data_IF_974624177573
#
_entry.id   IF_974624177573
#
_cell.length_a   1.000
_cell.length_b   1.000
_cell.length_c   1.000
_cell.angle_alpha   90.00
_cell.angle_beta   90.00
_cell.angle_gamma   90.00
#
_symmetry.space_group_name_H-M   'P 1'
#
loop_
_entity.id
_entity.type
_entity.pdbx_description
1 polymer ?
#
# COMPACT_ATOMS: atom_id res chain seq x y z
N UNK A 1 13.99 -19.68 21.53
CA UNK A 1 12.52 -18.22 21.89
C UNK A 1 12.83 -17.32 21.02
N UNK A 2 14.13 -16.42 21.06
CA UNK A 2 14.13 -15.43 19.99
C UNK A 2 13.97 -15.87 18.75
N UNK A 3 14.59 -16.31 18.38
CA UNK A 3 15.10 -17.42 16.67
C UNK A 3 13.40 -17.70 16.23
N UNK A 4 13.00 -18.61 17.02
CA UNK A 4 11.66 -18.97 16.86
C UNK A 4 10.85 -18.02 16.43
N UNK A 5 10.41 -16.97 17.51
CA UNK A 5 9.92 -15.75 17.06
C UNK A 5 10.05 -15.09 15.73
N UNK A 6 11.39 -14.80 15.67
CA UNK A 6 11.55 -14.29 14.00
C UNK A 6 11.28 -14.96 13.15
N UNK A 7 11.52 -16.52 13.18
CA UNK A 7 10.78 -17.16 11.96
C UNK A 7 9.46 -16.73 11.76
N UNK A 8 8.77 -17.35 12.49
CA UNK A 8 7.33 -16.65 12.61
C UNK A 8 6.95 -15.68 12.05
N UNK A 9 8.05 -14.55 12.66
CA UNK A 9 7.40 -13.11 12.02
C UNK A 9 7.97 -13.15 10.51
N UNK A 10 9.49 -13.77 10.00
CA UNK A 10 9.61 -13.73 8.87
C UNK A 10 8.56 -14.54 8.02
N UNK A 11 8.00 -15.40 8.21
CA UNK A 11 7.06 -16.54 7.55
C UNK A 11 5.22 -16.20 7.69
N UNK A 12 5.27 -14.62 8.22
CA UNK A 12 3.35 -13.97 7.87
C UNK A 12 3.37 -13.79 6.31
N UNK A 13 2.29 -14.03 5.86
CA UNK A 13 1.73 -13.38 5.02
C UNK A 13 0.30 -12.82 5.29
N UNK A 14 -0.08 -11.75 4.29
CA UNK A 14 -1.23 -11.33 4.41
C UNK A 14 -2.95 -12.48 4.86
N UNK A 15 -3.39 -12.30 5.77
CA UNK A 15 -4.69 -12.89 5.74
C UNK A 15 -5.74 -11.65 5.87
N UNK A 16 -7.06 -12.81 5.76
CA UNK A 16 -8.22 -11.47 5.48
C UNK A 16 -8.58 -10.49 6.84
N UNK A 17 -8.66 -11.38 8.19
CA UNK A 17 -8.72 -11.29 9.58
C UNK A 17 -7.31 -10.28 10.31
N UNK A 18 -6.42 -10.08 9.83
CA UNK A 18 -5.51 -9.33 9.87
C UNK A 18 -6.14 -7.72 9.97
N UNK A 19 -7.13 -7.30 9.44
CA UNK A 19 -7.85 -5.73 9.39
C UNK A 19 -8.02 -5.41 10.64
N UNK A 20 -8.14 -6.38 11.61
CA UNK A 20 -8.32 -6.44 13.02
C UNK A 20 -7.97 -6.87 13.75
N UNK A 21 -6.31 -7.12 13.47
CA UNK A 21 -4.86 -7.10 14.60
C UNK A 21 -4.59 -5.61 14.77
N UNK A 22 -4.53 -5.37 16.30
CA UNK A 22 -3.67 -4.27 16.24
C UNK A 22 -2.10 -4.06 16.10
N UNK A 23 -1.42 -4.81 16.00
CA UNK A 23 0.06 -5.59 15.77
C UNK A 23 0.42 -4.41 14.15
N UNK A 24 1.39 -4.29 14.15
CA UNK A 24 2.22 -2.68 13.35
C UNK A 24 2.32 -3.81 11.94
N UNK A 25 2.73 -4.82 12.02
CA UNK A 25 3.17 -6.20 10.89
C UNK A 25 2.05 -6.14 10.13
N UNK A 26 1.19 -6.93 11.16
CA UNK A 26 -0.63 -7.44 10.73
C UNK A 26 -1.10 -6.10 9.66
N UNK A 27 -1.09 -5.04 10.50
CA UNK A 27 -1.84 -3.08 9.78
C UNK A 27 -1.12 -3.07 8.43
N UNK A 28 0.88 -3.14 8.64
CA UNK A 28 1.40 -3.00 6.95
C UNK A 28 1.00 -4.18 6.00
N UNK A 29 0.80 -5.40 6.34
CA UNK A 29 0.33 -6.58 5.64
C UNK A 29 -1.25 -6.06 4.85
N UNK A 30 -2.11 -5.96 5.74
CA UNK A 30 -3.23 -5.67 5.45
C UNK A 30 -3.16 -3.98 4.39
N UNK A 31 -2.95 -2.82 5.21
CA UNK A 31 -2.66 -1.72 4.06
C UNK A 31 -2.30 -1.61 3.23
N UNK A 32 -1.07 -2.74 2.42
CA UNK A 32 -0.16 -2.71 1.12
C UNK A 32 -1.35 -3.91 0.71
N UNK A 33 -2.27 -4.77 1.17
CA UNK A 33 -3.22 -5.69 0.19
C UNK A 33 -4.16 -4.83 -0.36
N UNK A 34 -4.44 -3.67 0.72
CA UNK A 34 -5.49 -2.76 -0.20
C UNK A 34 -5.61 -2.37 -0.77
N UNK A 35 -4.42 -1.36 -1.18
CA UNK A 35 -3.59 -0.35 -1.64
C UNK A 35 -3.53 -0.89 -3.20
N UNK A 36 -2.88 -1.96 -2.84
CA UNK A 36 -3.08 -2.92 -4.56
C UNK A 36 -4.37 -3.22 -5.24
N UNK A 37 -5.17 -3.48 -3.81
CA UNK A 37 -6.54 -3.97 -4.27
C UNK A 37 -6.97 -2.59 -4.83
N UNK A 38 -7.26 -1.69 -4.60
CA UNK A 38 -7.55 -0.04 -4.61
C UNK A 38 -7.27 0.48 -5.73
N UNK A 39 -5.41 0.21 -6.12
CA UNK A 39 -5.47 0.68 -7.35
C UNK A 39 -5.27 -0.69 -8.78
N UNK A 40 -6.22 -1.79 -8.21
CA UNK A 40 -6.38 -2.71 -9.28
C UNK A 40 -8.05 -2.10 -9.81
N UNK A 41 -8.52 -2.15 -8.70
CA UNK A 41 -10.00 -1.75 -8.63
C UNK A 41 -10.37 -0.30 -9.66
N UNK A 42 -9.85 0.55 -8.99
CA UNK A 42 -9.79 1.68 -9.00
C UNK A 42 -9.35 2.75 -9.62
N UNK A 43 -7.92 2.66 -9.86
CA UNK A 43 -6.83 3.02 -10.28
C UNK A 43 -5.93 3.76 -9.78
N UNK A 44 -4.77 4.67 -10.63
CA UNK A 44 -4.15 5.36 -9.82
C UNK A 44 -4.62 7.06 -9.59
N UNK A 45 -4.39 7.47 -8.76
CA UNK A 45 -4.64 9.28 -8.86
C UNK A 45 -3.30 9.51 -9.47
N UNK A 46 -3.53 10.09 -10.45
CA UNK A 46 -2.45 10.35 -11.47
C UNK A 46 -2.88 12.04 -11.37
N UNK A 47 -1.75 12.59 -10.94
CA UNK A 47 -2.06 14.30 -10.35
C UNK A 47 -1.58 15.06 -11.71
N UNK A 48 -1.65 16.36 -11.99
CA UNK A 48 -1.43 17.19 -13.16
C UNK A 48 -0.82 18.45 -12.75
N UNK A 49 -0.13 18.77 -13.22
CA UNK A 49 0.54 20.69 -13.18
C UNK A 49 0.07 21.41 -13.78
N UNK A 50 -0.75 22.50 -13.52
CA UNK A 50 -1.24 23.59 -14.46
C UNK A 50 -0.29 24.49 -14.35
N UNK A 51 0.04 24.22 -15.51
CA UNK A 51 0.81 25.57 -15.83
C UNK A 51 0.33 27.24 -15.97
N UNK A 52 1.00 28.43 -15.64
CA UNK A 52 0.39 29.63 -15.89
C UNK A 52 -0.10 30.01 -17.14
N UNK A 53 0.25 29.20 -18.00
CA UNK A 53 -0.49 29.28 -19.42
C UNK A 53 -1.84 28.36 -19.86
N UNK A 54 -2.13 27.77 -18.86
CA UNK A 54 -3.60 27.31 -18.65
C UNK A 54 -2.99 25.76 -19.15
N UNK A 55 -1.66 25.21 -19.27
CA UNK A 55 -1.31 23.80 -20.22
C UNK A 55 -1.61 23.32 -18.90
N UNK A 56 -2.49 22.16 -18.88
CA UNK A 56 -1.72 21.05 -17.46
C UNK A 56 -0.95 20.01 -18.59
N UNK A 57 -0.17 19.67 -17.62
CA UNK A 57 1.20 18.46 -17.83
C UNK A 57 0.88 17.41 -16.38
N UNK A 58 0.94 16.05 -17.26
CA UNK A 58 0.71 14.85 -16.29
C UNK A 58 1.64 14.35 -15.11
N UNK A 59 1.97 14.78 -14.16
CA UNK A 59 2.99 14.65 -13.29
C UNK A 59 3.74 13.27 -14.17
N UNK A 60 3.38 12.35 -14.25
CA UNK A 60 4.12 11.29 -15.13
C UNK A 60 4.81 11.93 -16.37
N UNK A 61 4.61 12.55 -16.86
CA UNK A 61 5.26 13.39 -17.89
C UNK A 61 6.56 13.91 -17.71
N UNK A 62 6.59 14.61 -16.53
CA UNK A 62 7.79 15.92 -15.46
C UNK A 62 8.76 15.20 -15.51
#
# INVERSE_FOLDING_TARGET
MRYDNSKKLAGKHYAHDMKQNDDELSQGLSLTHEQVSDNYMEGTIDGVIEKENGKSVPLKDL
#
